data_IF_247413454260
#
_entry.id   IF_247413454260
#
_cell.length_a   1.000
_cell.length_b   1.000
_cell.length_c   1.000
_cell.angle_alpha   90.00
_cell.angle_beta   90.00
_cell.angle_gamma   90.00
#
_symmetry.space_group_name_H-M   'P 1'
#
loop_
_entity.id
_entity.type
_entity.pdbx_description
1 polymer ?
#
# COMPACT_ATOMS: atom_id res chain seq x y z
N UNK A 1 14.62 -9.99 -9.38
CA UNK A 1 13.20 -11.20 -9.61
C UNK A 1 12.44 -11.23 -8.76
N UNK A 2 10.76 -11.30 -8.65
CA UNK A 2 9.99 -11.15 -7.41
C UNK A 2 10.11 -12.13 -6.20
N UNK A 3 11.25 -12.94 -6.95
CA UNK A 3 11.76 -13.93 -5.25
C UNK A 3 12.24 -12.89 -4.66
N UNK A 4 12.91 -11.66 -4.21
CA UNK A 4 13.62 -10.90 -3.46
C UNK A 4 12.10 -10.22 -2.45
N UNK A 5 11.51 -9.68 -3.10
CA UNK A 5 10.18 -9.21 -2.56
C UNK A 5 9.79 -10.14 -1.77
N UNK A 6 9.01 -11.45 -2.29
CA UNK A 6 8.26 -12.63 -1.62
C UNK A 6 9.43 -12.95 -0.34
N UNK A 7 10.61 -13.10 -0.58
CA UNK A 7 11.56 -13.70 0.55
C UNK A 7 11.35 -11.93 1.38
N UNK A 8 11.46 -11.28 1.27
CA UNK A 8 10.89 -10.10 2.52
C UNK A 8 9.98 -9.93 3.09
N UNK A 9 9.10 -10.34 1.81
CA UNK A 9 7.57 -10.22 2.69
C UNK A 9 7.59 -11.42 4.09
N UNK A 10 8.19 -12.60 3.37
CA UNK A 10 7.92 -13.27 4.34
C UNK A 10 8.55 -13.32 5.65
N UNK A 11 9.51 -13.24 5.42
CA UNK A 11 10.86 -12.35 6.40
C UNK A 11 9.62 -11.89 7.33
N UNK A 12 9.12 -10.63 7.47
CA UNK A 12 8.53 -9.73 7.90
C UNK A 12 7.47 -10.71 8.32
N UNK A 13 6.29 -11.27 7.77
CA UNK A 13 5.51 -12.14 8.57
C UNK A 13 5.89 -13.11 9.41
N UNK A 14 7.25 -13.48 9.42
CA UNK A 14 7.75 -14.86 10.40
C UNK A 14 7.54 -14.25 11.74
N UNK A 15 8.52 -12.66 11.75
CA UNK A 15 8.87 -11.89 12.64
C UNK A 15 7.67 -11.40 13.64
N UNK A 16 6.58 -10.92 12.56
CA UNK A 16 5.39 -10.88 13.11
C UNK A 16 4.12 -11.85 14.21
N UNK A 17 4.54 -12.69 13.50
CA UNK A 17 3.95 -13.72 14.03
C UNK A 17 4.74 -14.20 15.14
N UNK A 18 6.05 -14.29 15.38
CA UNK A 18 7.07 -14.59 16.47
C UNK A 18 6.58 -13.48 17.86
N UNK A 19 5.94 -12.36 16.90
CA UNK A 19 6.06 -11.12 18.23
C UNK A 19 4.47 -11.30 18.68
N UNK A 20 3.95 -12.17 18.09
CA UNK A 20 2.39 -12.44 18.61
C UNK A 20 1.38 -11.25 18.29
N UNK A 21 1.64 -10.39 17.23
CA UNK A 21 1.11 -9.32 16.84
C UNK A 21 -0.58 -10.11 15.72
N UNK A 22 -1.34 -9.47 16.15
CA UNK A 22 -2.75 -9.52 15.50
C UNK A 22 -3.04 -8.66 14.18
N UNK A 23 -4.54 -9.30 13.52
CA UNK A 23 -4.44 -8.57 12.56
C UNK A 23 -3.76 -8.06 11.22
N UNK A 24 -2.63 -9.25 11.17
CA UNK A 24 -2.02 -8.49 10.46
C UNK A 24 -2.24 -8.70 9.03
N UNK A 25 -2.78 -9.60 8.49
CA UNK A 25 -3.48 -8.79 7.16
C UNK A 25 -3.71 -7.62 6.94
N UNK A 26 -4.53 -6.78 7.79
CA UNK A 26 -5.10 -5.43 7.87
C UNK A 26 -3.55 -4.49 8.23
N UNK A 27 -2.61 -5.07 8.75
CA UNK A 27 -1.48 -4.62 8.90
C UNK A 27 -0.24 -4.25 7.65
N UNK A 28 -0.35 -5.40 6.86
CA UNK A 28 -0.21 -5.80 5.51
C UNK A 28 -0.83 -4.60 4.52
N UNK A 29 -1.93 -4.99 4.61
CA UNK A 29 -2.78 -4.01 3.47
C UNK A 29 -2.52 -2.60 3.59
N UNK A 30 -2.45 -2.42 4.70
CA UNK A 30 -2.40 -0.73 5.32
C UNK A 30 -0.70 -0.29 4.96
N UNK A 31 0.28 -0.95 5.16
CA UNK A 31 1.48 -0.64 4.38
C UNK A 31 1.99 -1.21 2.93
N UNK A 32 1.14 -1.53 2.09
CA UNK A 32 0.87 -2.07 0.93
C UNK A 32 0.17 -0.99 0.11
N UNK A 33 -1.13 -0.62 0.77
CA UNK A 33 -1.63 0.68 0.08
C UNK A 33 -1.01 1.63 0.04
N UNK A 34 -0.28 2.47 1.56
CA UNK A 34 0.71 3.41 1.52
C UNK A 34 1.51 3.67 0.49
N UNK A 35 2.29 2.84 0.32
CA UNK A 35 3.35 2.56 -0.79
C UNK A 35 2.92 2.41 -2.18
N UNK A 36 1.43 2.29 -2.66
CA UNK A 36 1.18 1.98 -3.66
C UNK A 36 0.56 3.56 -3.84
N UNK A 37 0.34 4.10 -2.77
CA UNK A 37 -0.59 5.72 -3.09
C UNK A 37 0.29 6.79 -3.50
N UNK A 38 1.59 6.25 -2.54
CA UNK A 38 2.66 7.37 -2.66
C UNK A 38 3.39 7.36 -4.30
N UNK A 39 3.57 6.08 -4.35
CA UNK A 39 4.50 5.63 -5.42
C UNK A 39 3.30 6.26 -6.52
N UNK A 40 2.35 6.16 -6.55
CA UNK A 40 1.11 6.27 -7.80
C UNK A 40 1.21 7.86 -8.15
N UNK A 41 0.97 8.60 -6.62
CA UNK A 41 1.07 10.26 -6.84
C UNK A 41 2.37 10.68 -7.06
N UNK A 42 3.45 10.06 -6.88
CA UNK A 42 4.97 10.33 -7.16
C UNK A 42 5.11 10.41 -8.58
N UNK A 43 5.04 9.78 -9.62
CA UNK A 43 4.94 8.71 -10.56
C UNK A 43 3.68 9.95 -11.45
N UNK A 44 2.92 10.15 -10.78
CA UNK A 44 1.88 10.80 -11.29
C UNK A 44 2.00 13.06 -11.38
N UNK A 45 2.57 13.12 -10.81
CA UNK A 45 3.21 14.37 -10.62
C UNK A 45 1.91 14.68 -8.97
N UNK A 46 1.55 14.23 -8.34
CA UNK A 46 0.04 14.53 -7.58
C UNK A 46 -0.89 14.48 -8.21
N UNK A 47 -1.27 14.28 -9.72
CA UNK A 47 -2.34 14.38 -10.21
C UNK A 47 -3.22 12.99 -10.17
N UNK A 48 -4.51 13.07 -8.68
CA UNK A 48 -4.96 12.11 -8.13
C UNK A 48 -6.01 11.27 -9.63
N UNK A 49 -6.52 11.62 -10.33
CA UNK A 49 -7.01 11.35 -11.46
C UNK A 49 -6.37 10.04 -12.56
N UNK A 50 -5.10 10.71 -11.93
CA UNK A 50 -3.99 9.47 -13.50
C UNK A 50 -3.46 8.59 -12.49
N UNK A 51 -3.53 8.96 -11.12
CA UNK A 51 -3.18 8.03 -10.09
C UNK A 51 -4.10 7.07 -9.77
N UNK A 52 -5.14 7.14 -9.71
CA UNK A 52 -6.18 6.20 -9.45
C UNK A 52 -6.78 5.15 -10.88
N UNK A 53 -6.02 5.94 -11.74
CA UNK A 53 -5.95 5.22 -13.38
C UNK A 53 -5.04 3.70 -13.11
N UNK A 54 -3.73 4.71 -12.82
CA UNK A 54 -2.50 3.51 -12.55
C UNK A 54 -2.50 2.40 -11.66
N UNK A 55 -3.42 2.91 -10.60
CA UNK A 55 -3.42 2.21 -9.59
C UNK A 55 -4.95 1.22 -9.88
N UNK A 56 -5.69 0.88 -11.06
CA UNK A 56 -6.72 0.44 -10.90
C UNK A 56 -8.35 0.76 -10.26
N UNK A 57 -7.92 2.21 -9.66
CA UNK A 57 -8.63 2.13 -8.94
C UNK A 57 -9.80 3.67 -9.53
N UNK A 58 -11.13 3.10 -8.96
CA UNK A 58 -12.32 4.72 -9.09
C UNK A 58 -11.34 5.50 -8.36
N UNK A 59 -12.13 6.93 -9.13
CA UNK A 59 -11.45 7.90 -8.56
C UNK A 59 -12.42 8.30 -7.02
N UNK A 60 -12.92 7.95 -6.72
CA UNK A 60 -13.53 8.32 -5.70
C UNK A 60 -12.64 7.36 -4.28
N UNK A 61 -12.92 6.48 -4.67
CA UNK A 61 -11.60 4.64 -3.85
C UNK A 61 -10.30 5.21 -3.80
N UNK A 62 -9.80 5.97 -4.44
CA UNK A 62 -8.58 6.58 -4.43
C UNK A 62 -8.61 7.94 -3.26
N UNK A 63 -9.68 8.90 -3.52
CA UNK A 63 -9.77 9.65 -2.21
C UNK A 63 -10.32 9.46 -1.37
N UNK A 64 -11.01 8.24 -1.17
CA UNK A 64 -11.16 7.74 0.37
C UNK A 64 -10.33 7.17 1.08
N UNK A 65 -9.09 6.46 0.49
CA UNK A 65 -7.86 5.70 0.59
C UNK A 65 -7.20 6.78 1.27
N UNK A 66 -6.37 8.05 0.24
CA UNK A 66 -6.08 9.18 0.51
C UNK A 66 -5.63 9.78 1.80
N UNK A 67 -7.40 10.17 2.13
CA UNK A 67 -7.83 10.64 3.19
C UNK A 67 -7.68 9.89 4.37
N UNK A 68 -7.96 8.33 4.53
CA UNK A 68 -7.49 7.50 5.63
C UNK A 68 -6.56 6.91 5.49
N UNK A 69 -5.15 7.01 4.61
CA UNK A 69 -3.74 7.76 5.26
C UNK A 69 -3.36 9.18 5.43
N UNK A 70 -4.05 9.82 5.40
CA UNK A 70 -3.69 11.54 5.74
C UNK A 70 -2.89 12.02 4.49
N UNK A 71 -2.80 11.68 3.38
CA UNK A 71 -1.95 12.32 2.23
C UNK A 71 -3.55 13.09 1.55
N UNK A 72 -3.04 14.19 1.58
CA UNK A 72 -3.99 15.27 0.70
C UNK A 72 -2.55 15.70 -0.79
#
# INVERSE_FOLDING_TARGET
TDADWEDRVRSWVRERIAAGDRDLMQQADERLERVLLEEALRHTGGHRQKAARLLGLGRNTLTRKLKAHHME
#
